data_IF_829283351943
#
_entry.id   IF_829283351943
#
_cell.length_a   1.000
_cell.length_b   1.000
_cell.length_c   1.000
_cell.angle_alpha   90.00
_cell.angle_beta   90.00
_cell.angle_gamma   90.00
#
_symmetry.space_group_name_H-M   'P 1'
#
loop_
_entity.id
_entity.type
_entity.pdbx_description
1 polymer ?
#
# COMPACT_ATOMS: atom_id res chain seq x y z
N UNK A 1 14.30 -10.63 20.65
CA UNK A 1 14.03 -8.94 21.19
C UNK A 1 14.97 -8.59 22.25
N UNK A 2 15.67 -7.33 22.01
CA UNK A 2 16.90 -6.71 22.45
C UNK A 2 16.08 -5.55 22.85
N UNK A 3 15.52 -5.33 24.01
CA UNK A 3 14.98 -4.26 24.63
C UNK A 3 15.24 -3.51 25.57
N UNK A 4 16.69 -3.52 25.34
CA UNK A 4 17.70 -2.55 26.55
C UNK A 4 17.31 -0.81 26.27
N UNK A 5 16.79 -0.84 27.66
CA UNK A 5 16.80 1.12 28.24
C UNK A 5 17.78 0.93 29.57
N UNK A 6 18.41 0.28 29.55
CA UNK A 6 19.08 0.51 30.79
C UNK A 6 20.74 2.03 30.33
N UNK A 7 20.47 2.27 29.51
CA UNK A 7 21.40 3.52 28.81
C UNK A 7 22.54 3.41 28.44
N UNK A 8 23.75 3.94 28.13
CA UNK A 8 24.91 3.84 27.82
C UNK A 8 25.92 3.28 28.62
N UNK A 9 25.74 2.49 30.29
CA UNK A 9 27.04 2.27 30.49
C UNK A 9 27.31 1.25 30.68
N UNK A 10 28.60 1.10 30.09
CA UNK A 10 29.21 -0.15 29.76
C UNK A 10 30.21 -0.35 30.59
N UNK A 11 31.10 -1.24 30.97
CA UNK A 11 32.41 -2.03 31.72
C UNK A 11 33.50 -0.90 30.52
N UNK A 12 33.34 -1.11 29.42
CA UNK A 12 34.04 -0.75 28.07
C UNK A 12 33.90 0.96 28.24
N UNK A 13 34.74 2.01 28.02
CA UNK A 13 34.61 3.47 27.77
C UNK A 13 34.49 3.54 26.24
N UNK A 14 33.09 4.43 26.38
CA UNK A 14 32.71 4.70 25.01
C UNK A 14 31.88 4.00 24.12
N UNK A 15 31.51 2.41 24.84
CA UNK A 15 30.93 1.39 24.21
C UNK A 15 29.25 1.83 24.46
N UNK A 16 28.50 1.67 23.10
CA UNK A 16 27.11 1.62 23.86
C UNK A 16 26.68 -0.16 23.63
N UNK A 17 26.04 -0.38 24.75
CA UNK A 17 26.37 -1.56 25.03
C UNK A 17 24.97 -2.23 23.75
N UNK A 18 23.75 -1.29 23.71
CA UNK A 18 22.85 -2.04 23.02
C UNK A 18 23.59 -1.82 21.28
N UNK A 19 24.42 -1.52 20.89
CA UNK A 19 24.77 -1.44 19.48
C UNK A 19 25.83 -2.76 20.14
N UNK A 20 26.70 -3.15 20.72
CA UNK A 20 27.46 -4.14 21.06
C UNK A 20 26.24 -5.48 20.99
N UNK A 21 25.49 -5.71 21.61
CA UNK A 21 24.38 -6.78 22.14
C UNK A 21 23.78 -6.80 20.65
N UNK A 22 23.33 -5.90 20.10
CA UNK A 22 22.73 -5.81 18.56
C UNK A 22 23.68 -7.07 17.39
N UNK A 23 25.03 -6.59 17.64
CA UNK A 23 25.89 -6.92 16.75
C UNK A 23 26.09 -8.80 17.39
N UNK A 24 26.30 -9.04 18.60
CA UNK A 24 26.60 -10.14 18.84
C UNK A 24 25.16 -10.96 18.50
N UNK A 25 24.03 -10.96 18.99
CA UNK A 25 22.89 -11.45 19.21
C UNK A 25 22.60 -11.44 17.58
N UNK A 26 22.96 -10.77 16.31
CA UNK A 26 22.73 -10.96 15.37
C UNK A 26 24.10 -12.30 14.63
N UNK A 27 24.76 -12.25 14.95
CA UNK A 27 25.86 -13.22 14.31
C UNK A 27 25.55 -14.70 15.30
N UNK A 28 25.12 -14.54 16.14
CA UNK A 28 24.95 -15.68 17.05
C UNK A 28 23.35 -16.36 16.44
N UNK A 29 22.45 -15.58 16.01
CA UNK A 29 21.44 -16.06 15.41
C UNK A 29 21.62 -16.66 13.97
N UNK A 30 22.87 -16.23 13.21
CA UNK A 30 23.56 -16.71 11.82
C UNK A 30 23.82 -18.01 11.73
N UNK A 31 24.63 -18.27 12.71
CA UNK A 31 25.42 -19.32 13.01
C UNK A 31 24.79 -20.94 12.49
N UNK A 32 23.48 -20.74 12.39
CA UNK A 32 23.11 -21.73 11.57
C UNK A 32 22.38 -22.03 10.18
N UNK A 33 22.96 -20.77 9.67
CA UNK A 33 22.87 -20.55 7.95
C UNK A 33 21.19 -19.96 8.06
N UNK A 34 20.80 -19.52 8.80
CA UNK A 34 18.79 -18.92 8.80
C UNK A 34 19.16 -17.39 8.83
N UNK A 35 18.62 -16.87 8.03
CA UNK A 35 18.05 -15.74 7.99
C UNK A 35 18.54 -14.65 9.40
N UNK A 36 19.16 -13.93 10.08
CA UNK A 36 19.28 -13.79 11.32
C UNK A 36 18.22 -12.96 11.38
N UNK A 37 17.00 -12.46 12.52
CA UNK A 37 15.98 -11.34 12.90
C UNK A 37 16.49 -11.32 14.33
N UNK A 38 16.62 -9.98 14.44
CA UNK A 38 16.45 -9.39 15.72
C UNK A 38 15.51 -7.83 15.61
N UNK A 39 14.50 -7.97 16.93
CA UNK A 39 14.22 -6.27 16.98
C UNK A 39 14.99 -5.66 17.86
N UNK A 40 14.85 -4.68 17.97
CA UNK A 40 16.01 -3.57 18.73
C UNK A 40 15.90 -2.03 18.73
N UNK A 41 15.83 -1.35 19.47
CA UNK A 41 15.87 0.53 19.66
C UNK A 41 16.75 0.70 18.62
N UNK A 42 16.69 2.11 18.24
CA UNK A 42 17.56 2.83 17.49
C UNK A 42 18.91 3.33 18.51
N UNK A 43 20.17 2.95 18.17
CA UNK A 43 21.40 2.85 18.59
C UNK A 43 22.10 3.67 17.90
N UNK A 44 21.61 4.58 17.21
CA UNK A 44 22.59 6.11 16.48
C UNK A 44 22.75 5.10 14.68
N UNK A 45 23.64 5.89 14.18
CA UNK A 45 24.00 5.95 12.65
C UNK A 45 24.37 4.58 12.46
N UNK A 46 24.41 3.44 11.01
CA UNK A 46 24.96 2.22 11.15
C UNK A 46 23.94 0.92 12.15
N UNK A 47 23.35 1.51 12.86
CA UNK A 47 22.10 0.55 13.70
C UNK A 47 21.11 -0.54 12.52
N UNK A 48 21.33 -0.27 11.64
CA UNK A 48 20.22 -0.93 10.29
C UNK A 48 20.88 -1.72 9.93
N UNK A 49 22.26 -2.15 10.40
CA UNK A 49 22.92 -3.62 10.09
C UNK A 49 22.57 -4.74 10.68
N UNK A 50 22.03 -4.82 11.55
CA UNK A 50 21.37 -5.85 12.19
C UNK A 50 20.03 -5.99 12.58
N UNK A 51 19.41 -4.82 13.41
CA UNK A 51 17.99 -5.40 13.91
C UNK A 51 17.30 -4.28 13.32
N UNK A 52 15.80 -4.88 13.12
CA UNK A 52 14.74 -4.54 12.47
C UNK A 52 14.74 -3.42 13.42
N UNK A 53 14.48 -2.19 13.25
CA UNK A 53 13.86 -0.78 14.49
C UNK A 53 12.84 -0.50 14.63
N UNK A 54 12.26 0.12 16.00
CA UNK A 54 10.91 -0.10 16.35
C UNK A 54 10.97 1.76 17.11
N UNK A 55 10.04 2.66 16.52
CA UNK A 55 9.40 3.71 17.41
C UNK A 55 9.16 3.34 18.87
N UNK A 56 9.31 2.42 19.55
CA UNK A 56 9.04 1.91 20.94
C UNK A 56 7.51 2.36 21.11
N UNK A 57 7.03 2.37 22.75
CA UNK A 57 5.84 2.53 23.43
C UNK A 57 5.07 3.64 22.92
N UNK A 58 4.01 3.44 21.91
CA UNK A 58 3.32 4.53 21.23
C UNK A 58 2.24 4.72 22.64
N UNK A 59 1.32 5.85 22.50
CA UNK A 59 -0.25 5.73 23.17
C UNK A 59 -0.73 5.68 22.16
N UNK A 60 -2.04 5.04 22.43
CA UNK A 60 -3.25 4.78 22.08
C UNK A 60 -3.83 6.39 21.88
N UNK A 61 -3.71 7.10 20.79
CA UNK A 61 -4.33 8.35 20.34
C UNK A 61 -4.10 8.42 18.53
N UNK A 62 -5.00 9.51 18.50
CA UNK A 62 -4.89 10.11 16.81
C UNK A 62 -3.80 10.85 16.67
N UNK A 63 -3.05 11.80 17.75
CA UNK A 63 -2.14 12.55 17.93
C UNK A 63 -0.92 11.40 17.14
N UNK A 64 -0.79 10.25 17.58
CA UNK A 64 0.40 9.47 17.37
C UNK A 64 0.44 8.85 16.54
N UNK A 65 -0.69 8.18 16.26
CA UNK A 65 -1.15 7.68 14.68
C UNK A 65 -0.76 8.41 13.51
N UNK A 66 -1.21 9.95 13.92
CA UNK A 66 -0.85 11.37 12.68
C UNK A 66 1.06 11.24 12.71
N UNK A 67 1.26 11.29 13.68
CA UNK A 67 2.93 11.11 13.46
C UNK A 67 3.75 10.00 13.55
N UNK A 68 3.20 8.53 13.27
CA UNK A 68 3.55 7.48 13.01
C UNK A 68 4.21 7.17 11.04
N UNK A 69 3.39 7.75 10.06
CA UNK A 69 3.76 7.72 8.82
C UNK A 69 5.19 8.20 8.87
N UNK A 70 4.87 9.77 9.26
CA UNK A 70 6.30 10.65 9.15
C UNK A 70 7.32 10.19 9.90
N UNK A 71 7.06 9.59 10.77
CA UNK A 71 8.53 8.84 11.71
C UNK A 71 9.10 7.64 10.79
N UNK A 72 7.83 6.61 10.18
CA UNK A 72 8.46 5.67 9.32
C UNK A 72 9.38 5.40 8.22
N UNK A 73 9.18 6.76 7.47
CA UNK A 73 9.34 7.69 6.59
C UNK A 73 10.75 7.93 6.44
N UNK A 74 10.74 8.84 7.66
CA UNK A 74 12.12 9.44 7.94
C UNK A 74 13.16 8.92 8.41
N UNK A 75 12.64 7.34 8.55
CA UNK A 75 13.76 6.26 9.38
C UNK A 75 14.72 5.96 7.81
N UNK A 76 14.08 6.39 7.18
CA UNK A 76 14.92 5.90 5.74
C UNK A 76 15.61 6.93 5.44
N UNK A 77 15.95 8.30 5.75
CA UNK A 77 17.08 9.62 5.92
C UNK A 77 18.62 9.02 6.24
N UNK A 78 18.09 8.00 7.65
CA UNK A 78 18.97 7.43 8.65
C UNK A 78 19.45 6.27 7.65
N UNK A 79 19.36 6.07 6.75
CA UNK A 79 19.26 4.54 6.37
C UNK A 79 18.63 3.09 6.98
N UNK A 80 17.55 3.13 7.87
CA UNK A 80 16.73 2.84 8.80
C UNK A 80 15.55 2.11 8.36
N UNK A 81 15.32 1.85 7.31
CA UNK A 81 14.54 1.49 5.83
C UNK A 81 13.47 0.13 6.56
N UNK A 82 14.21 -0.91 7.72
CA UNK A 82 13.02 -1.52 8.05
C UNK A 82 12.79 -1.34 9.23
N UNK A 83 11.97 0.24 9.49
CA UNK A 83 11.36 0.83 10.59
C UNK A 83 9.76 -0.26 10.85
N UNK A 84 9.55 -0.43 12.27
CA UNK A 84 8.45 -0.71 12.82
C UNK A 84 8.20 0.03 13.93
N UNK A 85 6.50 0.14 14.24
CA UNK A 85 6.41 0.73 15.23
C UNK A 85 5.07 -0.20 15.82
N UNK A 86 4.47 0.21 17.32
CA UNK A 86 3.39 -0.37 17.77
C UNK A 86 1.61 -0.36 17.22
N UNK A 87 1.49 -1.29 15.67
CA UNK A 87 0.06 -1.15 15.16
C UNK A 87 -1.08 -0.91 16.64
N UNK A 88 -1.72 -0.45 16.28
CA UNK A 88 -2.66 0.16 17.10
C UNK A 88 -2.51 0.23 18.52
N UNK A 89 -1.21 0.59 18.88
CA UNK A 89 -0.57 1.74 19.97
C UNK A 89 -0.19 0.49 21.43
N UNK A 90 0.69 1.12 21.80
CA UNK A 90 1.54 0.10 23.01
C UNK A 90 0.57 0.18 24.25
N UNK A 91 0.09 1.02 25.11
CA UNK A 91 -0.16 1.52 26.26
C UNK A 91 -0.26 2.94 26.40
N UNK A 92 -1.11 3.06 27.46
CA UNK A 92 -2.27 4.57 27.68
C UNK A 92 -3.13 5.25 26.65
N UNK A 93 -3.96 5.71 26.85
CA UNK A 93 -4.68 6.74 25.88
C UNK A 93 -5.85 5.45 26.11
N UNK A 94 -7.00 5.35 25.46
CA UNK A 94 -8.48 5.40 24.83
C UNK A 94 -8.41 3.99 23.92
N UNK A 95 -9.52 3.31 23.92
CA UNK A 95 -10.44 2.62 23.01
C UNK A 95 -11.15 3.45 22.09
N UNK A 96 -10.33 3.56 20.59
CA UNK A 96 -11.04 3.92 19.41
C UNK A 96 -11.01 2.74 18.68
N UNK A 97 -12.14 2.02 17.95
CA UNK A 97 -11.93 0.90 17.47
C UNK A 97 -11.83 0.97 15.91
N UNK A 98 -12.03 3.17 15.19
CA UNK A 98 -11.59 3.41 13.96
C UNK A 98 -10.34 3.69 14.10
N UNK A 99 -9.64 4.16 15.35
CA UNK A 99 -8.40 4.56 15.54
C UNK A 99 -7.27 3.30 15.28
N UNK A 100 -7.83 2.38 15.53
CA UNK A 100 -7.65 0.73 16.01
C UNK A 100 -7.23 0.68 14.10
N UNK A 101 -8.15 0.33 13.26
CA UNK A 101 -8.43 0.16 11.97
C UNK A 101 -7.93 0.84 11.33
N UNK A 102 -7.59 2.63 11.29
CA UNK A 102 -6.72 3.26 10.41
C UNK A 102 -5.28 2.90 10.58
N UNK A 103 -4.90 2.61 11.82
CA UNK A 103 -3.41 2.03 11.83
C UNK A 103 -3.28 0.69 11.46
N UNK A 104 -3.96 -0.28 11.54
CA UNK A 104 -3.60 -1.57 10.78
C UNK A 104 -3.35 -0.96 9.04
N UNK A 105 -4.69 -0.28 8.88
CA UNK A 105 -4.57 0.37 7.28
C UNK A 105 -3.30 0.93 6.92
N UNK A 106 -2.79 1.41 7.56
CA UNK A 106 -1.17 2.33 7.71
C UNK A 106 -0.32 1.19 7.68
N UNK A 107 -0.63 0.02 8.82
CA UNK A 107 0.01 -1.00 9.03
C UNK A 107 0.94 -1.80 8.20
N UNK A 108 -0.46 -1.65 6.84
CA UNK A 108 -0.11 -2.88 5.78
C UNK A 108 0.26 -2.40 4.81
N UNK A 109 0.84 -1.21 5.00
CA UNK A 109 1.79 -0.43 4.05
C UNK A 109 2.65 0.33 5.09
N UNK A 110 3.46 -0.73 5.67
CA UNK A 110 4.65 -0.26 6.43
C UNK A 110 5.52 -1.34 6.58
N UNK A 111 6.88 -1.27 6.66
CA UNK A 111 8.05 -1.95 6.66
C UNK A 111 7.53 -2.97 7.18
N UNK A 112 7.31 -3.10 8.09
CA UNK A 112 7.12 -4.15 9.14
C UNK A 112 5.39 -4.00 9.73
N UNK A 113 4.46 -5.07 9.74
CA UNK A 113 3.58 -5.44 10.19
C UNK A 113 3.43 -5.99 11.60
N UNK A 114 3.58 -5.05 12.96
CA UNK A 114 3.66 -6.04 14.01
C UNK A 114 2.49 -5.60 15.05
N UNK A 115 1.20 -6.36 15.34
CA UNK A 115 0.43 -5.81 16.36
C UNK A 115 1.32 -5.98 17.78
N UNK A 116 1.12 -4.53 18.65
CA UNK A 116 1.75 -5.00 19.59
C UNK A 116 1.34 -4.20 20.93
N UNK A 117 1.42 -4.48 21.98
CA UNK A 117 0.91 -3.69 23.24
C UNK A 117 1.72 -4.39 24.63
N UNK A 118 1.42 -3.52 25.69
CA UNK A 118 1.95 -4.37 27.15
C UNK A 118 1.47 -5.71 27.38
N UNK A 119 1.93 -6.03 28.10
CA UNK A 119 1.24 -7.18 28.64
C UNK A 119 -0.42 -7.05 29.85
N UNK A 120 -1.15 -6.32 29.46
CA UNK A 120 -2.46 -5.84 30.00
C UNK A 120 -3.43 -6.49 29.33
N UNK A 121 -4.30 -7.58 29.77
CA UNK A 121 -5.01 -8.30 28.69
C UNK A 121 -5.87 -7.09 28.62
N UNK A 122 -6.29 -6.27 29.05
CA UNK A 122 -7.30 -5.31 28.53
C UNK A 122 -6.60 -4.71 27.19
N UNK A 123 -5.82 -4.66 26.83
CA UNK A 123 -5.16 -3.93 25.71
C UNK A 123 -4.69 -4.72 24.56
N UNK A 124 -4.51 -5.60 24.28
CA UNK A 124 -4.71 -7.04 23.34
C UNK A 124 -5.24 -6.38 22.08
N UNK A 125 -4.48 -6.87 20.85
CA UNK A 125 -4.59 -5.93 19.78
C UNK A 125 -4.87 -7.19 18.84
N UNK A 126 -5.74 -8.18 18.95
CA UNK A 126 -6.10 -9.39 18.29
C UNK A 126 -7.75 -8.49 17.59
N UNK A 127 -7.80 -8.96 16.62
CA UNK A 127 -9.06 -8.41 15.51
C UNK A 127 -10.01 -8.69 16.17
N UNK A 128 -10.33 -9.97 17.04
CA UNK A 128 -11.25 -10.43 17.37
C UNK A 128 -11.82 -9.75 18.95
N UNK A 129 -11.23 -8.98 18.79
CA UNK A 129 -11.40 -8.29 20.55
C UNK A 129 -12.25 -7.08 20.21
N UNK A 130 -12.57 -6.64 18.72
CA UNK A 130 -13.29 -5.49 18.22
C UNK A 130 -14.51 -5.65 17.55
N UNK A 131 -15.20 -4.54 17.38
CA UNK A 131 -16.53 -4.61 16.91
C UNK A 131 -16.59 -5.52 15.80
N UNK A 132 -17.79 -6.61 15.24
CA UNK A 132 -17.67 -7.16 14.23
C UNK A 132 -17.51 -6.99 13.11
N UNK A 133 -17.24 -5.49 12.28
CA UNK A 133 -17.25 -5.05 10.82
C UNK A 133 -15.59 -4.55 11.27
N UNK A 134 -15.40 -3.97 12.29
CA UNK A 134 -13.93 -3.84 12.65
C UNK A 134 -12.92 -5.01 12.59
N UNK A 135 -13.41 -6.07 13.54
CA UNK A 135 -12.38 -7.48 12.90
C UNK A 135 -12.36 -8.18 11.65
N UNK A 136 -13.68 -8.01 10.80
CA UNK A 136 -13.64 -8.54 9.20
C UNK A 136 -12.85 -7.42 8.66
N UNK A 137 -12.98 -6.23 9.48
CA UNK A 137 -11.90 -5.42 7.63
C UNK A 137 -10.61 -5.47 8.43
N UNK A 138 -10.19 -5.34 9.47
CA UNK A 138 -8.99 -5.95 10.00
C UNK A 138 -8.48 -6.96 9.47
N UNK A 139 -9.10 -8.53 9.50
CA UNK A 139 -8.26 -9.46 9.10
C UNK A 139 -8.32 -9.62 7.33
N UNK A 140 -9.36 -9.10 6.63
CA UNK A 140 -9.02 -8.58 5.06
C UNK A 140 -7.60 -7.89 4.77
N UNK A 141 -7.45 -6.82 5.80
CA UNK A 141 -6.13 -6.22 5.37
C UNK A 141 -5.24 -6.57 6.10
N UNK A 142 -5.18 -7.67 6.76
CA UNK A 142 -4.16 -8.64 7.21
C UNK A 142 -3.56 -9.84 6.60
N UNK A 143 -4.92 -10.40 5.96
CA UNK A 143 -4.57 -11.09 4.61
C UNK A 143 -4.42 -10.28 3.09
N UNK A 144 -4.58 -8.88 3.50
CA UNK A 144 -3.64 -8.22 2.07
C UNK A 144 -2.60 -8.19 2.16
N UNK A 145 -2.13 -8.00 3.60
CA UNK A 145 -0.47 -7.77 3.19
C UNK A 145 0.27 -9.05 3.26
N UNK A 146 -0.80 -10.02 3.44
CA UNK A 146 0.16 -11.68 3.39
C UNK A 146 -0.07 -11.80 1.83
N UNK A 147 -0.65 -11.47 1.26
CA UNK A 147 -0.78 -11.14 -0.46
C UNK A 147 0.26 -10.45 -0.97
N UNK A 148 0.51 -9.32 -0.31
CA UNK A 148 1.34 -8.57 -0.70
C UNK A 148 3.55 -9.00 -1.01
N UNK A 149 3.06 -10.36 -0.04
CA UNK A 149 4.41 -10.52 -0.01
C UNK A 149 5.66 -10.63 -0.75
N UNK A 150 5.14 -11.25 -2.12
CA UNK A 150 6.08 -11.57 -3.49
C UNK A 150 6.26 -9.79 -4.08
N UNK A 151 5.85 -8.85 -3.91
CA UNK A 151 6.07 -7.19 -4.04
C UNK A 151 6.89 -6.84 -2.72
N UNK A 152 6.86 -7.47 -1.54
CA UNK A 152 7.13 -6.44 -0.76
C UNK A 152 9.07 -7.54 -0.11
N UNK A 153 9.08 -8.60 -0.88
CA UNK A 153 10.30 -9.26 -0.83
C UNK A 153 10.89 -8.86 -1.57
N UNK A 154 10.59 -8.50 -3.03
CA UNK A 154 11.07 -8.02 -4.30
C UNK A 154 11.71 -6.28 -3.88
N UNK A 155 11.03 -5.46 -3.19
CA UNK A 155 11.17 -4.56 -2.64
C UNK A 155 11.96 -4.41 -1.65
N UNK A 156 12.62 -5.35 -0.87
CA UNK A 156 13.31 -5.55 0.21
C UNK A 156 14.84 -6.25 -0.16
N UNK A 157 14.85 -7.41 -1.07
CA UNK A 157 15.78 -7.45 -2.37
C UNK A 157 16.31 -5.79 -2.50
N UNK A 158 15.61 -5.33 -3.67
CA UNK A 158 15.98 -4.02 -4.26
C UNK A 158 16.31 -3.05 -2.71
N UNK A 159 15.74 -3.01 -1.48
CA UNK A 159 16.99 -1.80 -0.49
C UNK A 159 17.67 -2.88 -0.03
N UNK A 160 17.90 -3.94 0.02
CA UNK A 160 19.24 -4.43 0.28
C UNK A 160 20.59 -4.41 -0.75
N UNK A 161 19.63 -4.73 -2.18
CA UNK A 161 20.86 -4.79 -2.89
C UNK A 161 21.51 -2.73 -3.37
N UNK A 162 20.73 -2.14 -3.24
CA UNK A 162 21.15 -0.46 -4.02
C UNK A 162 20.24 0.56 -3.17
N UNK A 163 19.84 -0.17 -1.75
CA UNK A 163 20.00 1.19 -0.64
C UNK A 163 18.58 2.02 -0.42
N UNK A 164 17.50 1.50 -1.62
CA UNK A 164 16.17 2.14 -2.22
C UNK A 164 15.58 1.48 -1.18
N UNK A 165 14.73 2.43 -0.05
CA UNK A 165 13.94 2.03 0.87
C UNK A 165 12.64 1.85 0.13
N UNK A 166 11.57 0.59 1.19
CA UNK A 166 10.57 0.51 0.86
C UNK A 166 9.42 1.56 0.72
N UNK A 167 9.74 2.12 2.11
CA UNK A 167 8.70 3.85 2.28
C UNK A 167 9.87 5.13 1.60
N UNK A 168 9.58 5.62 0.94
CA UNK A 168 10.43 6.44 0.17
C UNK A 168 9.62 7.81 0.66
N UNK A 169 9.90 8.90 1.29
CA UNK A 169 9.21 10.28 1.19
C UNK A 169 9.26 10.78 -0.02
N UNK A 170 7.86 11.39 -0.47
CA UNK A 170 7.89 12.08 -1.35
C UNK A 170 8.86 12.83 -2.06
N UNK A 171 9.50 13.90 -1.33
CA UNK A 171 11.13 14.64 -2.15
C UNK A 171 12.03 13.67 -1.93
N UNK A 172 12.08 12.13 -2.11
CA UNK A 172 13.44 11.39 -2.63
C UNK A 172 13.09 11.35 -4.23
N UNK A 173 11.95 11.09 -5.02
CA UNK A 173 11.48 10.89 -6.50
C UNK A 173 11.73 12.26 -7.13
N UNK A 174 10.85 13.39 -6.17
CA UNK A 174 10.57 14.74 -6.44
C UNK A 174 11.85 15.95 -5.66
N UNK A 175 12.66 15.66 -5.76
CA UNK A 175 13.38 16.64 -5.24
C UNK A 175 13.67 18.18 -4.98
N UNK A 176 13.05 18.31 -6.31
CA UNK A 176 13.10 20.01 -6.74
C UNK A 176 11.63 20.83 -6.95
N UNK A 177 10.68 19.72 -5.86
CA UNK A 177 9.27 20.15 -6.09
C UNK A 177 8.72 20.46 -5.04
N UNK A 178 8.34 22.08 -4.11
CA UNK A 178 8.35 22.50 -2.82
C UNK A 178 6.91 21.61 -2.27
N UNK A 179 6.15 21.39 -2.97
CA UNK A 179 4.79 20.16 -2.78
C UNK A 179 4.96 18.97 -1.75
N UNK A 180 6.49 18.58 -2.48
CA UNK A 180 6.69 16.75 -2.42
C UNK A 180 6.94 17.14 -0.51
N UNK A 181 7.60 18.56 -0.35
CA UNK A 181 7.85 18.58 0.98
C UNK A 181 6.92 18.68 1.79
N UNK A 182 5.76 19.55 1.76
CA UNK A 182 4.61 19.26 2.48
C UNK A 182 3.65 18.50 2.39
N UNK A 183 3.67 16.87 1.93
CA UNK A 183 3.30 15.98 2.05
C UNK A 183 3.80 15.05 3.30
N UNK A 184 3.90 15.48 4.25
CA UNK A 184 4.59 14.86 5.00
C UNK A 184 4.29 13.28 5.64
N UNK A 185 3.00 12.62 5.35
CA UNK A 185 3.13 11.61 5.78
C UNK A 185 2.29 10.86 4.58
N UNK A 186 2.82 10.97 3.35
CA UNK A 186 2.43 10.43 1.93
C UNK A 186 3.79 10.24 1.46
N UNK A 187 3.89 8.92 0.90
CA UNK A 187 5.12 7.74 0.59
C UNK A 187 4.81 7.33 -0.36
N UNK A 188 5.89 7.00 -1.18
CA UNK A 188 6.51 6.13 -2.17
C UNK A 188 6.31 4.34 -1.54
N UNK A 189 5.36 3.33 -1.52
CA UNK A 189 5.66 2.34 -1.25
C UNK A 189 6.15 1.43 -2.19
N UNK A 190 7.45 0.90 -2.44
CA UNK A 190 7.90 0.28 -3.53
C UNK A 190 8.35 1.08 -4.46
N UNK A 191 8.19 0.32 -6.00
CA UNK A 191 8.28 1.44 -6.95
C UNK A 191 6.57 1.77 -7.64
N UNK A 192 5.88 1.00 -7.20
CA UNK A 192 4.55 0.99 -8.07
C UNK A 192 3.10 1.77 -7.21
N UNK A 193 3.21 2.02 -5.76
CA UNK A 193 2.54 2.24 -5.49
C UNK A 193 2.19 3.78 -4.39
N UNK A 194 1.63 4.79 -4.20
CA UNK A 194 1.31 5.87 -3.46
C UNK A 194 0.77 5.46 -2.19
N UNK A 195 1.15 6.05 -0.87
CA UNK A 195 0.56 5.80 -0.01
C UNK A 195 -0.25 6.89 0.57
N UNK A 196 -1.44 7.28 0.80
CA UNK A 196 -1.82 8.47 1.72
C UNK A 196 -2.83 8.33 2.86
N UNK A 197 -2.36 7.58 3.98
CA UNK A 197 -2.85 7.25 5.11
C UNK A 197 -3.93 8.30 5.72
N UNK A 198 -4.69 7.84 6.02
CA UNK A 198 -6.00 8.64 6.84
C UNK A 198 -5.34 8.50 8.37
N UNK A 199 -5.07 9.28 8.89
CA UNK A 199 -4.09 9.74 10.33
C UNK A 199 -5.47 10.26 11.39
N UNK A 200 -7.03 10.85 10.92
CA UNK A 200 -7.54 11.48 11.64
C UNK A 200 -8.96 10.95 11.36
N UNK A 201 -9.90 11.19 12.51
CA UNK A 201 -11.31 10.82 12.95
C UNK A 201 -12.19 11.36 11.52
N UNK A 202 -12.77 10.51 11.07
CA UNK A 202 -14.10 10.66 10.06
C UNK A 202 -14.96 11.72 10.85
N UNK A 203 -15.14 12.51 9.59
CA UNK A 203 -15.94 12.98 9.75
C UNK A 203 -17.92 12.78 10.53
N UNK A 204 -18.38 13.05 11.39
CA UNK A 204 -19.80 12.43 11.36
C UNK A 204 -20.78 13.35 10.68
N UNK A 205 -20.50 13.68 10.11
CA UNK A 205 -21.79 14.13 9.08
C UNK A 205 -21.51 13.30 7.73
N UNK A 206 -20.03 13.04 7.14
CA UNK A 206 -20.11 11.70 6.06
C UNK A 206 -19.50 10.57 6.05
N UNK A 207 -19.19 10.02 7.60
CA UNK A 207 -18.72 8.85 7.43
C UNK A 207 -17.28 8.42 7.05
N UNK A 208 -16.81 9.79 6.42
CA UNK A 208 -15.43 9.65 5.53
C UNK A 208 -14.73 10.00 6.55
N UNK A 209 -13.30 9.57 6.35
CA UNK A 209 -11.92 10.37 7.07
C UNK A 209 -11.30 10.97 5.92
N UNK A 210 -10.31 11.87 5.50
CA UNK A 210 -9.51 12.59 4.88
C UNK A 210 -8.23 12.87 4.65
N UNK A 211 -7.89 12.78 3.57
CA UNK A 211 -6.07 13.52 4.19
C UNK A 211 -5.85 14.18 2.98
N UNK A 212 -4.80 15.04 2.99
CA UNK A 212 -4.25 15.64 1.98
C UNK A 212 -3.15 15.29 1.56
N UNK A 213 -3.39 15.10 0.39
CA UNK A 213 -1.93 14.49 -0.88
C UNK A 213 -1.90 15.46 -1.76
N UNK A 214 -0.56 15.25 -2.58
CA UNK A 214 -0.04 16.34 -3.66
C UNK A 214 -0.08 14.56 -4.55
N UNK A 215 -0.80 14.67 -5.99
CA UNK A 215 -0.48 14.01 -6.81
C UNK A 215 0.51 14.88 -7.38
N UNK A 216 1.68 13.66 -8.27
CA UNK A 216 2.43 14.04 -9.31
C UNK A 216 2.13 14.70 -10.68
N UNK A 217 3.08 14.90 -11.30
CA UNK A 217 3.35 14.63 -12.79
C UNK A 217 2.79 13.19 -13.18
N UNK A 218 1.84 12.91 -13.97
CA UNK A 218 0.88 11.58 -14.14
C UNK A 218 -0.09 11.25 -13.71
N UNK A 219 -0.82 10.00 -14.29
CA UNK A 219 -1.50 9.24 -13.96
C UNK A 219 -1.34 8.25 -12.91
N UNK A 220 -2.35 7.88 -11.74
CA UNK A 220 -2.37 7.71 -10.49
C UNK A 220 -4.48 6.94 -10.40
N UNK A 221 -4.21 5.65 -10.02
CA UNK A 221 -5.23 5.05 -10.08
C UNK A 221 -4.92 4.21 -8.52
N UNK A 222 -6.25 4.66 -7.20
CA UNK A 222 -6.88 4.18 -6.57
C UNK A 222 -7.40 2.41 -6.45
N UNK A 223 -6.31 1.42 -6.24
CA UNK A 223 -6.74 -0.02 -6.40
C UNK A 223 -7.58 0.14 -5.43
N UNK A 224 -8.30 0.58 -5.18
CA UNK A 224 -9.50 -0.46 -3.97
C UNK A 224 -10.83 0.48 -5.04
N UNK A 225 -10.71 1.92 -4.69
CA UNK A 225 -11.96 2.67 -5.78
C UNK A 225 -11.83 2.48 -7.19
N UNK A 226 -11.18 2.14 -7.81
CA UNK A 226 -10.71 2.95 -9.34
C UNK A 226 -10.56 3.56 -9.48
N UNK A 227 -11.05 4.94 -8.69
CA UNK A 227 -11.10 6.50 -9.05
C UNK A 227 -9.00 6.70 -9.47
N UNK A 228 -9.36 7.66 -10.99
CA UNK A 228 -7.94 8.11 -11.30
C UNK A 228 -7.79 9.42 -10.98
N UNK A 229 -6.24 9.71 -10.87
CA UNK A 229 -6.04 11.22 -10.72
C UNK A 229 -4.95 11.77 -10.99
N UNK A 230 -5.35 12.62 -12.46
CA UNK A 230 -4.17 13.15 -13.29
C UNK A 230 -3.64 14.50 -12.34
N UNK A 231 -2.24 14.51 -12.39
CA UNK A 231 -1.47 15.68 -11.23
C UNK A 231 -0.49 16.50 -12.61
N UNK A 232 0.03 17.68 -12.34
CA UNK A 232 0.23 17.80 -10.83
C UNK A 232 -0.65 18.41 -10.40
N UNK A 233 -1.11 17.91 -9.27
CA UNK A 233 -2.12 18.34 -8.42
C UNK A 233 -2.21 18.02 -6.58
N UNK A 234 -2.19 19.06 -5.95
CA UNK A 234 -3.24 18.84 -4.52
C UNK A 234 -4.19 18.66 -4.28
N UNK A 235 -4.73 17.66 -3.55
CA UNK A 235 -5.97 17.30 -3.65
C UNK A 235 -6.19 16.53 -2.21
N UNK A 236 -7.66 16.88 -1.91
CA UNK A 236 -7.99 15.84 -0.93
C UNK A 236 -8.86 14.72 -1.45
N UNK A 237 -8.37 13.58 -0.26
CA UNK A 237 -8.66 12.35 -0.61
C UNK A 237 -9.20 11.68 0.51
N UNK A 238 -10.86 10.72 0.33
CA UNK A 238 -11.70 10.62 1.15
C UNK A 238 -12.21 9.36 1.12
N UNK A 239 -11.55 8.41 2.34
CA UNK A 239 -12.73 7.14 2.45
C UNK A 239 -13.04 7.15 3.49
N UNK A 240 -13.85 5.88 3.47
CA UNK A 240 -14.60 5.16 4.63
C UNK A 240 -13.67 4.63 5.37
N UNK A 241 -14.27 4.28 6.47
CA UNK A 241 -13.38 3.33 7.75
C UNK A 241 -12.92 2.03 6.97
N UNK A 242 -12.95 1.47 6.12
CA UNK A 242 -12.63 0.19 5.74
C UNK A 242 -11.25 0.27 4.45
N UNK A 243 -11.16 1.73 3.86
CA UNK A 243 -10.14 1.82 2.82
C UNK A 243 -9.13 2.77 3.24
N UNK A 244 -8.29 3.01 3.05
CA UNK A 244 -7.18 4.45 2.66
C UNK A 244 -6.95 4.58 1.23
N UNK A 245 -6.57 6.34 0.81
CA UNK A 245 -6.15 5.60 -0.45
C UNK A 245 -4.65 4.88 -0.85
N UNK A 246 -4.90 4.41 -1.73
CA UNK A 246 -3.34 3.87 -1.97
C UNK A 246 -3.32 3.78 -3.75
N UNK A 247 -2.89 4.31 -4.60
CA UNK A 247 -2.85 4.86 -5.90
C UNK A 247 -1.56 4.08 -6.49
N UNK A 248 -2.08 3.05 -7.29
CA UNK A 248 -0.97 2.38 -8.37
C UNK A 248 -0.83 4.10 -9.33
N UNK A 249 0.68 4.10 -9.47
CA UNK A 249 1.01 4.79 -10.80
C UNK A 249 0.91 4.07 -12.38
N UNK A 250 0.23 4.92 -13.12
CA UNK A 250 0.62 4.22 -14.55
C UNK A 250 1.27 3.56 -15.08
N UNK A 251 0.85 2.11 -15.61
CA UNK A 251 1.92 1.09 -15.91
C UNK A 251 2.06 0.38 -14.46
N UNK A 252 1.90 0.67 -13.29
CA UNK A 252 1.81 -0.14 -12.35
C UNK A 252 1.95 -1.47 -12.32
N UNK A 253 2.65 -2.71 -11.65
CA UNK A 253 2.37 -4.22 -12.25
C UNK A 253 2.88 -4.52 -10.25
N UNK A 254 1.95 -5.19 -9.86
CA UNK A 254 1.69 -5.67 -8.56
C UNK A 254 1.48 -7.44 -8.40
N UNK A 255 2.52 -8.00 -8.04
CA UNK A 255 2.84 -9.33 -7.72
C UNK A 255 1.94 -9.51 -6.63
N UNK A 256 1.11 -10.65 -6.50
CA UNK A 256 0.54 -10.92 -5.27
C UNK A 256 0.52 -12.05 -5.15
N UNK A 257 0.39 -12.78 -4.31
CA UNK A 257 0.24 -14.24 -3.69
C UNK A 257 -0.93 -14.87 -3.66
N UNK A 258 -1.65 -15.34 -4.20
CA UNK A 258 -3.11 -16.11 -4.62
C UNK A 258 -3.06 -17.38 -3.83
N UNK A 259 -1.67 -17.88 -2.89
CA UNK A 259 -1.96 -19.20 -2.36
C UNK A 259 -3.21 -18.71 -1.30
N UNK A 260 -3.57 -20.28 -0.79
CA UNK A 260 -4.13 -20.19 0.32
C UNK A 260 -3.41 -20.54 1.62
N UNK A 261 -3.87 -20.02 2.74
CA UNK A 261 -3.13 -20.26 4.03
C UNK A 261 -2.22 -18.96 4.16
N UNK A 262 -1.37 -19.06 5.07
CA UNK A 262 -0.37 -18.62 5.52
C UNK A 262 1.46 -18.22 5.08
N UNK A 263 1.49 -19.56 3.89
CA UNK A 263 2.91 -19.56 3.60
C UNK A 263 3.44 -18.41 2.78
N UNK A 264 5.10 -18.25 3.67
CA UNK A 264 5.73 -17.34 3.20
C UNK A 264 6.92 -17.90 2.16
N UNK A 265 6.96 -18.80 1.90
CA UNK A 265 7.45 -19.13 -0.08
C UNK A 265 7.34 -18.72 -0.85
N UNK A 266 8.15 -19.02 -1.99
CA UNK A 266 7.89 -18.43 -3.06
C UNK A 266 6.40 -19.61 -3.96
N UNK A 267 5.49 -18.51 -4.21
CA UNK A 267 3.98 -18.96 -4.57
C UNK A 267 3.90 -19.74 -5.63
N UNK A 268 2.84 -21.10 -5.03
CA UNK A 268 2.39 -21.58 -6.46
C UNK A 268 1.15 -20.57 -7.38
N UNK A 269 0.77 -20.04 -7.10
CA UNK A 269 -0.61 -19.03 -7.84
C UNK A 269 -0.19 -18.29 -7.06
N UNK A 270 0.10 -17.28 -8.25
CA UNK A 270 0.77 -15.60 -8.47
C UNK A 270 -0.71 -15.16 -9.13
N UNK A 271 -1.35 -13.98 -8.40
CA UNK A 271 -2.03 -12.64 -8.96
C UNK A 271 -1.07 -11.60 -9.14
N UNK A 272 -1.23 -11.49 -10.48
CA UNK A 272 -0.59 -9.84 -10.90
C UNK A 272 -1.76 -9.12 -11.16
N UNK A 273 -1.52 -8.07 -10.49
CA UNK A 273 -2.42 -6.67 -10.81
C UNK A 273 -1.37 -5.84 -11.65
N UNK A 274 -2.32 -5.59 -12.67
CA UNK A 274 -1.67 -4.13 -13.92
C UNK A 274 -2.60 -3.38 -14.32
N UNK A 275 -1.96 -2.54 -14.31
CA UNK A 275 -2.73 -1.16 -14.62
C UNK A 275 -1.96 -0.76 -16.24
N UNK A 276 -2.94 -0.19 -16.96
CA UNK A 276 -2.85 0.54 -17.90
C UNK A 276 -1.59 1.39 -18.27
N UNK A 277 -0.76 1.10 -18.98
CA UNK A 277 0.77 2.43 -18.91
C UNK A 277 1.76 1.60 -19.99
N UNK A 278 2.97 2.28 -19.29
CA UNK A 278 4.04 1.96 -19.71
C UNK A 278 4.95 1.90 -18.71
N UNK A 279 5.67 0.22 -18.43
CA UNK A 279 6.61 -0.10 -17.12
C UNK A 279 7.37 -1.42 -17.40
N UNK A 280 7.94 -1.62 -16.35
CA UNK A 280 8.62 -2.75 -16.33
C UNK A 280 8.75 -3.43 -14.77
N UNK A 281 8.56 -4.53 -14.29
CA UNK A 281 9.07 -4.65 -12.78
C UNK A 281 9.43 -6.29 -12.95
N UNK A 282 10.51 -6.26 -12.24
CA UNK A 282 11.44 -7.41 -12.05
C UNK A 282 11.04 -8.07 -10.51
N UNK A 283 10.37 -9.86 -10.40
CA UNK A 283 9.82 -9.96 -9.47
C UNK A 283 11.15 -10.73 -9.01
N UNK A 284 11.87 -10.69 -7.93
CA UNK A 284 12.85 -11.64 -7.42
C UNK A 284 12.53 -12.58 -5.96
N UNK A 285 12.78 -13.68 -6.23
CA UNK A 285 12.65 -15.14 -5.59
C UNK A 285 13.82 -15.73 -5.69
N UNK A 286 13.74 -15.98 -3.97
CA UNK A 286 15.11 -16.95 -3.47
C UNK A 286 14.50 -18.03 -2.49
N UNK A 287 15.53 -18.90 -1.98
CA UNK A 287 15.64 -19.29 -0.71
C UNK A 287 15.24 -19.44 0.73
N UNK A 288 14.89 -17.80 0.98
CA UNK A 288 15.15 -17.64 2.30
C UNK A 288 16.16 -18.06 2.88
N UNK A 289 17.29 -18.28 2.55
CA UNK A 289 18.37 -18.75 3.61
C UNK A 289 20.32 -17.37 3.06
N UNK A 290 21.01 -17.51 3.95
CA UNK A 290 22.12 -16.83 3.73
C UNK A 290 23.02 -16.65 2.48
N UNK A 291 22.53 -18.02 1.89
CA UNK A 291 22.92 -17.88 0.48
C UNK A 291 22.09 -17.57 -0.82
N UNK A 292 21.35 -16.73 -0.47
CA UNK A 292 20.42 -16.37 -1.71
C UNK A 292 21.30 -15.65 -2.64
N UNK A 293 22.35 -14.61 -2.80
CA UNK A 293 23.26 -14.55 -3.61
C UNK A 293 22.66 -15.59 -5.07
N UNK A 294 23.70 -16.77 -4.42
CA UNK A 294 23.78 -17.90 -5.10
C UNK A 294 22.41 -18.80 -5.68
N UNK A 295 21.40 -18.41 -4.48
CA UNK A 295 20.04 -18.93 -5.20
C UNK A 295 19.05 -18.14 -5.66
N UNK A 296 18.95 -17.28 -6.42
CA UNK A 296 17.48 -16.62 -6.63
C UNK A 296 17.64 -16.77 -7.98
N UNK A 297 16.26 -16.69 -8.68
CA UNK A 297 15.59 -15.85 -9.88
C UNK A 297 14.75 -14.88 -9.89
N UNK A 298 14.91 -14.62 -11.27
CA UNK A 298 14.64 -12.95 -11.14
C UNK A 298 13.27 -13.64 -12.51
N UNK A 299 12.11 -12.65 -12.04
CA UNK A 299 11.31 -13.11 -13.56
C UNK A 299 10.47 -11.70 -14.15
N UNK A 300 10.56 -10.97 -15.34
CA UNK A 300 10.52 -9.56 -15.22
C UNK A 300 9.11 -9.48 -15.78
N UNK A 301 8.21 -9.05 -15.98
CA UNK A 301 7.06 -8.24 -16.48
C UNK A 301 7.59 -7.24 -17.02
N UNK A 302 6.59 -6.80 -17.98
CA UNK A 302 6.73 -5.60 -19.35
C UNK A 302 5.30 -5.10 -19.32
N UNK A 303 4.74 -4.30 -19.08
CA UNK A 303 3.37 -3.65 -20.01
C UNK A 303 3.80 -2.50 -21.07
N UNK A 304 3.44 -2.55 -22.00
CA UNK A 304 4.22 -1.20 -23.29
C UNK A 304 2.47 -1.28 -24.17
N UNK A 305 1.86 0.15 -23.76
CA UNK A 305 0.91 0.44 -24.63
C UNK A 305 0.67 1.52 -25.66
N UNK A 306 0.02 1.62 -26.48
CA UNK A 306 -0.08 2.33 -27.62
C UNK A 306 -1.02 3.19 -27.85
N UNK A 307 -2.10 3.30 -26.81
CA UNK A 307 -3.56 3.81 -26.80
C UNK A 307 -4.44 3.16 -27.69
N UNK A 308 -4.17 2.30 -28.42
CA UNK A 308 -5.07 1.24 -29.30
C UNK A 308 -5.17 -0.35 -28.59
N UNK A 309 -3.94 -0.95 -28.37
CA UNK A 309 -3.40 -1.94 -27.50
C UNK A 309 -2.78 -1.77 -26.41
N UNK A 310 -2.34 -2.72 -25.68
CA UNK A 310 -2.15 -3.18 -24.32
C UNK A 310 -1.10 -4.63 -24.45
N UNK A 311 -0.37 -4.37 -24.20
CA UNK A 311 0.80 -5.71 -24.46
C UNK A 311 1.54 -5.99 -22.71
N UNK A 312 1.19 -7.10 -22.55
CA UNK A 312 1.91 -7.40 -21.07
C UNK A 312 2.76 -8.88 -21.88
N UNK A 313 3.81 -8.79 -21.44
CA UNK A 313 4.65 -9.74 -21.39
C UNK A 313 5.10 -10.30 -19.73
N UNK A 314 5.32 -11.44 -19.75
CA UNK A 314 5.84 -12.50 -18.55
C UNK A 314 7.34 -12.82 -19.16
N UNK A 315 8.13 -12.43 -19.10
CA UNK A 315 9.98 -12.72 -19.36
C UNK A 315 9.91 -14.44 -19.11
N UNK A 316 10.73 -14.65 -19.74
CA UNK A 316 11.05 -16.56 -19.06
C UNK A 316 12.12 -16.06 -18.12
N UNK A 317 12.04 -17.08 -16.83
CA UNK A 317 12.45 -16.94 -15.78
C UNK A 317 14.51 -16.85 -16.02
N UNK A 318 15.22 -16.17 -15.65
CA UNK A 318 16.46 -16.51 -15.56
C UNK A 318 17.33 -16.29 -13.91
N UNK A 319 17.89 -17.37 -13.82
CA UNK A 319 18.59 -17.50 -12.67
C UNK A 319 18.58 -19.28 -12.12
N UNK A 320 17.78 -19.78 -10.94
CA UNK A 320 17.39 -20.80 -10.52
C UNK A 320 16.73 -21.28 -10.53
N UNK A 321 15.68 -21.35 -11.21
CA UNK A 321 14.14 -22.03 -11.92
C UNK A 321 14.06 -22.67 -11.16
N UNK A 322 14.58 -23.99 -10.08
CA UNK A 322 13.93 -24.90 -9.25
C UNK A 322 13.19 -24.61 -8.21
N UNK A 323 13.89 -22.90 -7.72
CA UNK A 323 13.03 -21.98 -6.99
C UNK A 323 11.82 -21.87 -6.89
N UNK A 324 11.22 -21.71 -8.70
CA UNK A 324 9.93 -21.65 -8.81
C UNK A 324 9.09 -23.06 -8.62
N UNK A 325 7.69 -23.00 -8.22
CA UNK A 325 7.10 -24.40 -8.84
C UNK A 325 6.96 -24.53 -10.24
N UNK A 326 7.42 -25.53 -10.47
CA UNK A 326 6.97 -26.19 -12.15
C UNK A 326 5.29 -25.96 -12.29
N UNK A 327 4.45 -26.09 -11.77
CA UNK A 327 3.02 -26.14 -11.87
C UNK A 327 2.27 -24.17 -11.57
N UNK A 328 3.22 -23.56 -11.25
CA UNK A 328 2.85 -22.34 -11.26
C UNK A 328 1.96 -21.92 -11.90
N UNK A 329 0.96 -21.26 -11.70
CA UNK A 329 -0.22 -20.70 -12.10
C UNK A 329 -0.14 -19.26 -12.18
N UNK A 330 -0.43 -18.52 -13.15
CA UNK A 330 -0.83 -16.68 -13.05
C UNK A 330 -2.13 -16.63 -13.24
N UNK A 331 -2.17 -15.43 -12.34
CA UNK A 331 -3.92 -14.86 -12.48
C UNK A 331 -3.73 -13.64 -12.96
N UNK A 332 -3.33 -12.86 -14.16
CA UNK A 332 -3.30 -11.45 -14.61
C UNK A 332 -4.39 -10.74 -14.28
N UNK A 333 -4.54 -9.60 -13.89
CA UNK A 333 -5.75 -9.14 -13.82
C UNK A 333 -5.84 -7.39 -14.31
N UNK A 334 -5.70 -7.21 -15.42
CA UNK A 334 -6.17 -5.70 -16.26
C UNK A 334 -7.30 -4.70 -15.10
N UNK A 335 -6.58 -4.21 -14.14
CA UNK A 335 -7.72 -3.59 -12.95
C UNK A 335 -8.25 -2.43 -13.92
N UNK A 336 -7.67 -1.78 -14.89
CA UNK A 336 -8.40 -0.88 -15.11
C UNK A 336 -8.71 -0.59 -16.22
N UNK A 337 -8.76 -1.76 -17.33
CA UNK A 337 -8.92 -1.85 -18.92
C UNK A 337 -10.24 -2.89 -18.76
N UNK A 338 -10.65 -2.53 -20.15
CA UNK A 338 -12.20 -3.58 -20.14
C UNK A 338 -11.65 -4.09 -22.08
N UNK A 339 -11.91 -4.97 -22.20
CA UNK A 339 -12.03 -5.66 -23.80
C UNK A 339 -12.27 -6.54 -24.32
N UNK A 340 -13.16 -6.82 -25.46
CA UNK A 340 -13.91 -8.19 -26.02
C UNK A 340 -12.83 -8.82 -27.19
N UNK A 341 -11.22 -7.92 -27.00
CA UNK A 341 -10.72 -8.35 -28.09
C UNK A 341 -9.01 -9.04 -27.87
N UNK A 342 -8.78 -9.68 -26.89
CA UNK A 342 -7.77 -10.19 -26.12
C UNK A 342 -6.72 -11.45 -26.86
N UNK A 343 -5.81 -11.63 -27.08
CA UNK A 343 -5.14 -11.79 -27.76
C UNK A 343 -4.04 -12.88 -26.61
N UNK A 344 -4.28 -14.11 -26.48
CA UNK A 344 -3.20 -14.92 -25.42
C UNK A 344 -3.26 -16.23 -25.58
N UNK A 345 -2.03 -16.60 -24.97
CA UNK A 345 -0.68 -17.71 -24.98
C UNK A 345 -1.87 -18.67 -25.41
N UNK A 346 -1.42 -20.17 -25.98
CA UNK A 346 -2.26 -21.33 -26.07
C UNK A 346 -2.28 -22.42 -24.57
N UNK A 347 -3.37 -22.59 -24.44
CA UNK A 347 -4.16 -22.75 -23.15
C UNK A 347 -4.52 -22.22 -21.76
N UNK A 348 -4.62 -21.19 -21.94
CA UNK A 348 -4.63 -19.94 -20.97
C UNK A 348 -6.17 -19.57 -21.34
N UNK A 349 -6.93 -19.78 -20.45
CA UNK A 349 -8.63 -19.00 -20.10
C UNK A 349 -8.18 -17.13 -19.88
N UNK A 350 -9.56 -16.75 -20.25
CA UNK A 350 -9.93 -15.51 -20.54
C UNK A 350 -11.35 -14.63 -19.78
N UNK A 351 -11.34 -14.10 -18.65
CA UNK A 351 -12.47 -14.18 -17.92
C UNK A 351 -12.58 -12.43 -17.83
N UNK A 352 -13.86 -12.16 -17.30
CA UNK A 352 -14.10 -10.82 -16.99
C UNK A 352 -15.03 -10.52 -15.62
N UNK A 353 -14.39 -9.64 -14.65
CA UNK A 353 -15.24 -9.53 -13.47
C UNK A 353 -16.29 -8.92 -13.50
N UNK A 354 -16.92 -9.09 -12.65
CA UNK A 354 -18.34 -8.10 -12.57
C UNK A 354 -18.22 -6.34 -12.66
N UNK A 355 -16.59 -6.11 -12.83
CA UNK A 355 -16.83 -4.76 -12.93
C UNK A 355 -16.51 -4.48 -14.89
N UNK A 356 -16.17 -5.78 -15.38
CA UNK A 356 -15.23 -5.52 -16.64
C UNK A 356 -14.50 -5.81 -16.87
N UNK A 357 -13.05 -5.55 -15.69
CA UNK A 357 -11.95 -6.28 -15.84
C UNK A 357 -11.30 -7.38 -16.90
N UNK A 358 -10.69 -7.25 -17.37
CA UNK A 358 -9.81 -8.59 -18.10
C UNK A 358 -9.16 -9.51 -16.90
N UNK A 359 -9.52 -10.70 -16.92
CA UNK A 359 -8.27 -11.30 -16.07
C UNK A 359 -7.76 -12.72 -17.18
N UNK A 360 -6.76 -12.92 -17.17
CA UNK A 360 -6.26 -13.64 -17.93
C UNK A 360 -5.26 -15.11 -17.24
N UNK A 361 -5.98 -16.50 -16.94
CA UNK A 361 -5.34 -17.36 -16.17
C UNK A 361 -4.34 -17.88 -17.12
N UNK A 362 -3.34 -19.02 -16.64
CA UNK A 362 -2.59 -19.52 -17.99
C UNK A 362 -1.38 -19.98 -16.72
N UNK A 363 -0.66 -21.12 -16.98
CA UNK A 363 -0.08 -21.84 -16.45
C UNK A 363 1.97 -21.75 -16.86
N UNK A 364 2.42 -21.60 -16.11
CA UNK A 364 3.83 -21.25 -15.93
C UNK A 364 4.72 -21.79 -17.12
N UNK A 365 5.78 -21.29 -17.73
CA UNK A 365 6.35 -21.62 -19.14
C UNK A 365 7.63 -21.46 -18.74
N UNK A 366 8.66 -21.86 -19.16
CA UNK A 366 9.64 -21.67 -19.23
C UNK A 366 10.26 -20.72 -20.62
N UNK A 367 9.53 -19.76 -21.66
CA UNK A 367 9.66 -19.19 -22.85
C UNK A 367 8.64 -18.23 -22.05
N UNK A 368 9.04 -16.72 -22.63
CA UNK A 368 7.73 -15.78 -22.67
C UNK A 368 6.48 -15.84 -22.23
N UNK A 369 5.85 -15.61 -22.08
CA UNK A 369 4.17 -15.12 -21.98
C UNK A 369 3.63 -14.31 -22.56
N UNK A 370 2.66 -14.10 -23.50
CA UNK A 370 2.61 -12.42 -23.86
C UNK A 370 0.87 -12.43 -24.04
N UNK A 371 0.79 -11.52 -23.79
CA UNK A 371 -1.03 -11.08 -23.62
C UNK A 371 -0.82 -9.67 -24.55
N UNK A 372 -1.74 -9.76 -25.61
CA UNK A 372 -1.99 -8.63 -26.20
C UNK A 372 -4.00 -8.00 -26.31
N UNK A 373 -4.31 -7.16 -25.27
CA UNK A 373 -5.07 -6.41 -25.19
C UNK A 373 -5.59 -5.96 -26.66
N UNK A 374 -6.39 -5.92 -27.28
CA UNK A 374 -6.68 -4.84 -28.77
C UNK A 374 -7.83 -3.97 -28.09
N UNK A 375 -7.76 -2.98 -29.04
CA UNK A 375 -8.71 -1.92 -28.35
C UNK A 375 -9.49 -1.47 -27.05
N UNK A 376 -8.15 -1.27 -26.49
CA UNK A 376 -8.37 -1.05 -25.06
C UNK A 376 -8.83 0.07 -24.62
N UNK A 377 -9.67 -0.34 -23.98
CA UNK A 377 -10.49 0.99 -23.45
C UNK A 377 -10.72 0.92 -22.05
N UNK A 378 -10.71 2.26 -21.08
CA UNK A 378 -10.71 2.55 -19.77
C UNK A 378 -11.97 2.11 -19.19
N UNK A 379 -11.73 0.93 -17.93
CA UNK A 379 -12.90 0.53 -17.05
C UNK A 379 -14.16 1.81 -16.95
N UNK A 380 -15.44 1.48 -17.28
CA UNK A 380 -16.02 2.31 -16.91
C UNK A 380 -16.71 2.74 -15.63
N UNK A 381 -16.71 4.00 -15.48
CA UNK A 381 -17.01 4.87 -14.28
C UNK A 381 -18.29 4.96 -14.09
N UNK A 382 -18.57 5.42 -12.76
CA UNK A 382 -19.88 6.47 -12.30
C UNK A 382 -19.90 7.35 -12.79
N UNK A 383 -21.15 8.21 -13.19
CA UNK A 383 -20.58 9.19 -13.59
C UNK A 383 -20.90 10.25 -12.58
N UNK A 384 -20.59 11.34 -12.74
CA UNK A 384 -20.47 12.93 -11.81
C UNK A 384 -21.91 12.85 -10.61
N UNK A 385 -22.94 12.74 -11.34
CA UNK A 385 -24.40 12.84 -11.15
C UNK A 385 -24.38 11.26 -9.99
N UNK A 386 -23.96 9.66 -10.52
CA UNK A 386 -24.27 9.25 -9.53
C UNK A 386 -23.45 9.24 -8.24
N UNK A 387 -21.80 9.40 -8.27
CA UNK A 387 -21.25 9.78 -7.32
C UNK A 387 -22.08 10.68 -6.44
N UNK A 388 -22.26 11.77 -6.36
CA UNK A 388 -22.94 13.50 -6.36
C UNK A 388 -24.10 12.23 -4.99
N UNK A 389 -24.79 11.60 -5.75
CA UNK A 389 -26.32 11.45 -5.34
C UNK A 389 -25.98 10.29 -4.22
N UNK A 390 -24.91 9.51 -4.54
CA UNK A 390 -24.34 8.47 -3.35
C UNK A 390 -23.51 9.64 -1.80
N UNK A 391 -22.58 10.53 -2.48
CA UNK A 391 -22.46 11.93 -1.32
C UNK A 391 -23.53 11.75 -0.91
N UNK A 392 -24.19 13.05 -1.47
CA UNK A 392 -25.88 13.46 -0.61
C UNK A 392 -26.46 12.44 0.19
N UNK A 393 -26.90 11.05 -0.99
CA UNK A 393 -27.29 9.81 0.51
C UNK A 393 -26.86 9.26 1.31
N UNK A 394 -25.61 9.57 1.56
CA UNK A 394 -24.88 8.93 3.00
C UNK A 394 -24.73 10.43 3.92
N UNK A 395 -24.95 11.58 3.56
CA UNK A 395 -25.12 12.79 4.71
C UNK A 395 -25.65 12.87 5.30
N UNK A 396 -25.03 12.72 6.73
CA UNK A 396 -26.00 12.93 7.81
C UNK A 396 -26.37 13.64 8.10
N UNK A 397 -27.69 14.16 7.45
CA UNK A 397 -28.18 15.47 7.97
C UNK A 397 -29.71 15.34 7.52
N UNK A 398 -30.82 15.92 8.26
CA UNK A 398 -32.53 15.49 7.72
C UNK A 398 -32.68 16.02 6.35
N UNK A 399 -33.58 14.84 5.70
CA UNK A 399 -33.68 15.01 4.15
C UNK A 399 -33.95 15.98 3.52
N UNK A 400 -35.05 17.26 4.12
CA UNK A 400 -35.59 18.08 3.96
C UNK A 400 -34.21 19.41 3.21
N UNK A 401 -33.07 19.09 3.91
CA UNK A 401 -32.18 20.03 4.15
C UNK A 401 -30.83 19.38 2.81
N UNK A 402 -31.28 18.40 2.98
CA UNK A 402 -30.02 16.93 2.04
C UNK A 402 -30.46 17.76 0.55
N UNK A 403 -31.94 17.32 0.44
CA UNK A 403 -33.04 17.83 -0.39
C UNK A 403 -32.64 18.90 -1.24
N UNK A 404 -32.64 20.01 -0.23
CA UNK A 404 -32.59 21.21 -0.82
C UNK A 404 -31.96 21.36 -1.26
N UNK A 405 -30.29 21.36 -1.04
CA UNK A 405 -29.08 21.72 -1.21
C UNK A 405 -28.35 20.65 -2.32
N UNK A 406 -29.69 19.56 -2.34
CA UNK A 406 -28.89 18.72 -3.91
C UNK A 406 -29.31 19.74 -4.94
N UNK A 407 -30.60 19.83 -5.14
CA UNK A 407 -31.10 20.91 -6.07
C UNK A 407 -30.30 21.26 -7.10
N UNK A 408 -29.20 22.00 -6.57
CA UNK A 408 -28.81 22.52 -7.30
C UNK A 408 -27.84 21.85 -8.64
N UNK A 409 -27.34 20.52 -7.58
CA UNK A 409 -26.41 19.73 -8.50
C UNK A 409 -27.62 18.26 -9.53
N UNK A 410 -29.03 18.82 -9.23
CA UNK A 410 -29.58 18.02 -9.76
C UNK A 410 -29.25 17.72 -11.40
N UNK A 411 -29.69 16.33 -12.25
CA UNK A 411 -28.88 16.40 -13.32
C UNK A 411 -27.94 16.79 -14.39
N UNK A 412 -27.77 17.71 -13.28
CA UNK A 412 -26.14 18.51 -13.76
C UNK A 412 -24.80 17.66 -14.42
N UNK A 413 -24.74 17.26 -15.37
CA UNK A 413 -23.28 16.66 -15.87
C UNK A 413 -21.99 17.58 -16.41
N UNK A 414 -22.15 18.83 -16.39
CA UNK A 414 -20.78 19.99 -16.75
C UNK A 414 -20.42 19.51 -15.67
N UNK A 415 -19.00 19.10 -15.47
CA UNK A 415 -17.73 19.46 -14.52
C UNK A 415 -17.64 20.80 -14.00
N UNK A 416 -17.22 21.87 -15.16
CA UNK A 416 -16.77 22.69 -14.64
C UNK A 416 -18.51 23.92 -13.87
N UNK A 417 -19.43 23.63 -14.77
CA UNK A 417 -20.86 23.79 -13.72
C UNK A 417 -21.31 23.50 -12.51
N UNK A 418 -20.92 21.84 -12.46
CA UNK A 418 -20.91 21.45 -11.00
C UNK A 418 -19.92 22.17 -9.79
N UNK A 419 -18.62 22.80 -10.48
CA UNK A 419 -17.46 23.06 -9.74
C UNK A 419 -17.90 24.72 -9.34
N UNK A 420 -18.63 25.20 -10.28
CA UNK A 420 -19.37 26.86 -10.23
C UNK A 420 -20.39 26.60 -9.12
N UNK A 421 -21.37 25.76 -9.05
CA UNK A 421 -22.45 25.57 -8.31
C UNK A 421 -21.47 25.17 -6.34
N UNK A 422 -20.70 24.13 -7.04
CA UNK A 422 -20.05 23.85 -5.67
C UNK A 422 -19.39 24.48 -4.59
N UNK A 423 -18.57 25.78 -5.20
CA UNK A 423 -18.07 26.78 -4.83
C UNK A 423 -18.82 28.21 -4.60
N UNK A 424 -20.24 28.32 -5.14
CA UNK A 424 -21.38 28.84 -4.21
C UNK A 424 -21.94 28.57 -3.31
N UNK A 425 -22.38 27.32 -3.13
CA UNK A 425 -22.98 26.64 -2.35
C UNK A 425 -22.48 26.68 -0.88
N UNK A 426 -24.09 26.70 0.13
CA UNK A 426 -23.45 26.60 1.52
C UNK A 426 -23.40 25.34 2.12
N UNK A 427 -22.79 24.35 1.26
CA UNK A 427 -22.47 23.23 1.84
C UNK A 427 -21.51 23.00 2.86
N UNK A 428 -21.72 21.85 4.00
CA UNK A 428 -20.46 22.00 4.70
C UNK A 428 -19.23 21.76 4.15
N UNK A 429 -18.23 22.09 4.86
CA UNK A 429 -16.54 21.94 4.23
C UNK A 429 -16.70 19.63 3.98
N UNK A 430 -16.92 19.35 5.06
CA UNK A 430 -16.50 18.21 4.91
C UNK A 430 -17.77 17.22 3.66
N UNK A 431 -18.72 17.62 3.15
CA UNK A 431 -19.58 17.20 1.91
C UNK A 431 -18.31 18.50 0.54
N UNK A 432 -18.33 19.58 0.58
CA UNK A 432 -17.11 20.01 -0.46
C UNK A 432 -16.42 19.33 -1.06
N UNK A 433 -15.27 18.67 0.10
CA UNK A 433 -14.45 17.93 0.13
C UNK A 433 -14.75 16.48 -0.66
N UNK A 434 -15.86 15.70 -0.77
CA UNK A 434 -16.31 14.37 -0.75
C UNK A 434 -16.48 15.18 -2.36
N UNK A 435 -17.18 16.13 -2.62
CA UNK A 435 -17.57 16.71 -4.16
C UNK A 435 -16.78 16.94 -4.78
N UNK A 436 -15.65 17.95 -4.05
CA UNK A 436 -14.20 18.37 -5.07
C UNK A 436 -13.81 16.99 -5.71
N UNK A 437 -13.08 16.60 -4.54
CA UNK A 437 -12.38 14.73 -4.64
C UNK A 437 -13.43 13.97 -6.26
N UNK A 438 -14.43 13.76 -6.22
CA UNK A 438 -15.36 13.58 -7.22
C UNK A 438 -15.05 14.18 -8.25
N UNK A 439 -15.21 15.63 -8.83
CA UNK A 439 -15.09 16.19 -9.88
C UNK A 439 -13.65 16.08 -9.99
N UNK A 440 -12.41 15.91 -9.41
CA UNK A 440 -11.71 15.88 -9.50
C UNK A 440 -10.73 14.89 -10.24
N UNK A 441 -11.50 13.05 -10.43
CA UNK A 441 -11.40 12.17 -10.90
C UNK A 441 -11.43 12.80 -12.54
N UNK A 442 -10.39 12.31 -13.39
CA UNK A 442 -10.92 11.64 -14.65
C UNK A 442 -11.72 11.01 -15.20
#
# INVERSE_FOLDING_TARGET
WIDWQQGKKSDVDGLDPLCALNHYHFLDNAENGELPLILSRYCGYGSHRYPLGFSGDTAISWRVLDFQPYFTINAANCAYTWWSHDIGGHHMGYRDDELYLRWIEFGVFSPVLRLHSTSSMLLGKEPWKYRKDICESAKQWLCFRHRLIPYIYTMDYRNHKNGIALCEPMYYSYPNTEEAFNVANQYMFGSELMICPITSKASTKTNFGTVKAWIPEGKYTDIFTMQSYTGPKEIELSREIYSIPVLAKEGAILPLSNDKGNTCGNPEQLEIWVFNGNNSFTLYEDNGKTNYEECNVKTEFEITSDHQNTRFVIKAPVGDTELIPGSRKYRIVFKDIVSDDIDVPEGADIYQDKTGAVIVECDFKTSDIAITIKNTKPLPKDTYQDRIINIFSRWQEGTAKKNNAYKAFKNETDKDVLSSILTKSHLPKDIKVLVRECLNEE
#
